data_IF_461330241709
#
_entry.id   IF_461330241709
#
_cell.length_a   1.000
_cell.length_b   1.000
_cell.length_c   1.000
_cell.angle_alpha   90.00
_cell.angle_beta   90.00
_cell.angle_gamma   90.00
#
_symmetry.space_group_name_H-M   'P 1'
#
loop_
_entity.id
_entity.type
_entity.pdbx_description
1 polymer ?
#
# COMPACT_ATOMS: atom_id res chain seq x y z
N UNK A 1 34.83 2.34 -81.80
CA UNK A 1 34.17 3.60 -79.95
C UNK A 1 32.91 4.06 -80.20
N UNK A 2 32.31 3.05 -80.06
CA UNK A 2 30.68 3.36 -78.99
C UNK A 2 30.70 2.68 -77.61
N UNK A 3 30.24 2.98 -77.09
CA UNK A 3 30.20 2.02 -75.20
C UNK A 3 29.34 2.01 -75.37
N UNK A 4 28.65 1.12 -75.16
CA UNK A 4 27.28 -0.08 -74.62
C UNK A 4 27.41 0.26 -73.06
N UNK A 5 26.66 1.04 -72.47
CA UNK A 5 26.72 1.09 -70.67
C UNK A 5 25.39 0.12 -70.51
N UNK A 6 25.28 -1.17 -70.07
CA UNK A 6 24.60 -2.12 -69.59
C UNK A 6 24.29 -1.33 -67.91
N UNK A 7 22.78 -0.88 -68.42
CA UNK A 7 22.43 -0.33 -66.69
C UNK A 7 21.78 -1.75 -65.97
N UNK A 8 22.51 -2.08 -65.19
CA UNK A 8 21.87 -3.12 -63.92
C UNK A 8 20.95 -2.72 -63.36
N UNK A 9 19.82 -2.51 -63.47
CA UNK A 9 18.85 -2.88 -62.66
C UNK A 9 18.58 -3.70 -61.78
N UNK A 10 19.04 -3.74 -60.65
CA UNK A 10 18.81 -3.94 -59.37
C UNK A 10 17.46 -4.07 -58.98
N UNK A 11 16.47 -5.12 -59.39
CA UNK A 11 15.03 -4.97 -58.84
C UNK A 11 14.95 -5.52 -57.34
N UNK A 12 15.14 -4.58 -56.46
CA UNK A 12 15.10 -4.64 -54.67
C UNK A 12 13.87 -5.49 -54.63
N UNK A 13 13.06 -6.75 -54.11
CA UNK A 13 12.35 -6.75 -53.85
C UNK A 13 11.54 -6.38 -52.61
N UNK A 14 10.56 -5.48 -52.80
CA UNK A 14 10.18 -4.84 -52.10
C UNK A 14 9.17 -5.70 -51.05
N UNK A 15 9.70 -5.72 -50.09
CA UNK A 15 9.10 -7.00 -48.86
C UNK A 15 7.99 -5.92 -48.30
N UNK A 16 6.85 -6.21 -48.68
CA UNK A 16 6.01 -5.10 -48.05
C UNK A 16 6.13 -5.81 -46.38
N UNK A 17 6.24 -4.83 -45.59
CA UNK A 17 6.43 -5.36 -43.93
C UNK A 17 4.26 -5.33 -43.86
N UNK A 18 4.17 -6.85 -44.45
CA UNK A 18 2.93 -7.21 -43.64
C UNK A 18 3.06 -6.17 -42.28
N UNK A 19 2.44 -5.26 -41.86
CA UNK A 19 2.40 -4.63 -40.78
C UNK A 19 1.25 -5.70 -39.65
N UNK A 20 1.91 -6.43 -38.83
CA UNK A 20 1.71 -7.35 -37.90
C UNK A 20 0.39 -6.59 -37.19
N UNK A 21 -0.92 -7.05 -37.34
CA UNK A 21 -2.09 -6.67 -36.85
C UNK A 21 -1.82 -6.30 -35.50
N UNK A 22 -2.06 -5.07 -34.78
CA UNK A 22 -1.76 -4.70 -33.67
C UNK A 22 -2.44 -6.25 -32.94
N UNK A 23 -1.25 -6.98 -32.15
CA UNK A 23 -1.95 -8.01 -31.52
C UNK A 23 -2.28 -7.58 -30.41
N UNK A 24 -3.67 -7.99 -30.31
CA UNK A 24 -4.53 -7.83 -29.41
C UNK A 24 -4.67 -7.48 -28.05
N UNK A 25 -4.23 -6.13 -27.54
CA UNK A 25 -3.80 -5.96 -26.09
C UNK A 25 -4.89 -6.16 -24.97
N UNK A 26 -3.95 -7.30 -24.32
CA UNK A 26 -4.75 -8.10 -23.39
C UNK A 26 -5.23 -6.75 -22.82
N UNK A 27 -6.96 -7.22 -22.34
CA UNK A 27 -7.20 -6.44 -21.39
C UNK A 27 -6.77 -5.97 -20.58
N UNK A 28 -6.59 -4.75 -19.80
CA UNK A 28 -5.63 -3.77 -18.70
C UNK A 28 -6.61 -4.89 -17.52
N UNK A 29 -5.35 -5.69 -17.15
CA UNK A 29 -6.06 -6.41 -15.92
C UNK A 29 -7.15 -5.53 -14.87
N UNK A 30 -8.28 -5.62 -14.69
CA UNK A 30 -9.22 -5.03 -14.28
C UNK A 30 -8.59 -4.88 -12.53
N UNK A 31 -8.35 -3.60 -12.67
CA UNK A 31 -7.85 -2.75 -11.35
C UNK A 31 -8.77 -3.01 -10.32
N UNK A 32 -8.56 -3.50 -9.32
CA UNK A 32 -9.39 -3.58 -8.39
C UNK A 32 -9.57 -1.99 -7.75
N UNK A 33 -11.15 -1.66 -6.83
CA UNK A 33 -11.18 -0.42 -6.70
C UNK A 33 -12.02 -0.84 -4.97
N UNK A 34 -11.24 0.23 -4.42
CA UNK A 34 -12.09 -0.03 -2.72
C UNK A 34 -11.96 1.44 -2.71
N UNK A 35 -13.26 2.31 -2.95
CA UNK A 35 -13.92 3.68 -2.51
C UNK A 35 -14.55 3.92 -1.13
N UNK A 36 -13.95 5.08 -0.30
CA UNK A 36 -14.46 5.42 0.97
C UNK A 36 -16.40 5.95 0.05
N UNK A 37 -17.24 6.02 1.07
CA UNK A 37 -18.54 5.80 -0.05
C UNK A 37 -18.70 7.23 -0.28
N UNK A 38 -17.78 8.16 0.26
CA UNK A 38 -17.81 10.03 -0.18
C UNK A 38 -16.61 10.44 -1.08
N UNK A 39 -16.23 9.37 -1.06
CA UNK A 39 -14.70 9.13 -2.04
C UNK A 39 -14.77 8.03 -3.76
N UNK A 40 -15.69 8.39 -4.11
CA UNK A 40 -15.94 7.53 -5.38
C UNK A 40 -14.91 8.23 -6.79
N UNK A 41 -14.21 7.48 -7.22
CA UNK A 41 -13.79 8.20 -8.38
C UNK A 41 -14.73 7.75 -9.72
N UNK A 42 -14.53 8.63 -10.57
CA UNK A 42 -15.12 7.67 -11.90
C UNK A 42 -14.12 6.84 -12.95
N UNK A 43 -14.86 6.41 -13.64
CA UNK A 43 -13.88 5.66 -14.73
C UNK A 43 -12.33 6.69 -15.47
N UNK A 44 -12.83 7.81 -15.53
CA UNK A 44 -12.14 8.60 -16.53
C UNK A 44 -10.52 8.94 -15.21
N UNK A 45 -11.36 9.31 -13.84
CA UNK A 45 -10.48 9.50 -12.98
C UNK A 45 -9.47 8.54 -12.63
N UNK A 46 -10.17 6.96 -12.42
CA UNK A 46 -9.13 5.63 -12.24
C UNK A 46 -8.42 5.49 -13.41
N UNK A 47 -8.67 6.05 -14.66
CA UNK A 47 -7.20 5.71 -15.79
C UNK A 47 -6.00 7.17 -15.36
N UNK A 48 -6.74 8.20 -15.22
CA UNK A 48 -5.79 9.24 -14.53
C UNK A 48 -4.64 8.66 -13.55
N UNK A 49 -5.27 8.36 -12.54
CA UNK A 49 -4.76 7.36 -11.49
C UNK A 49 -4.15 7.03 -11.38
N UNK A 50 -4.13 5.65 -12.76
CA UNK A 50 -3.47 4.57 -13.12
C UNK A 50 -1.77 5.35 -13.72
N UNK A 51 -1.96 6.01 -14.37
CA UNK A 51 -1.23 7.05 -15.58
C UNK A 51 -0.44 7.66 -14.61
N UNK A 52 -0.52 8.04 -13.65
CA UNK A 52 0.27 9.13 -12.54
C UNK A 52 1.04 7.66 -12.05
N UNK A 53 0.46 6.96 -11.63
CA UNK A 53 0.91 5.77 -10.79
C UNK A 53 2.26 4.97 -11.77
N UNK A 54 1.82 5.04 -12.92
CA UNK A 54 2.83 4.24 -13.78
C UNK A 54 4.08 5.33 -14.10
N UNK A 55 3.61 6.63 -13.89
CA UNK A 55 4.61 7.91 -14.02
C UNK A 55 5.66 7.88 -12.95
N UNK A 56 5.23 7.37 -11.95
CA UNK A 56 5.58 7.54 -10.64
C UNK A 56 7.41 6.24 -10.40
N UNK A 57 6.76 5.72 -11.43
CA UNK A 57 7.98 4.74 -11.21
C UNK A 57 6.98 3.52 -10.40
N UNK A 58 5.86 3.27 -10.60
CA UNK A 58 5.04 1.89 -10.20
C UNK A 58 4.98 1.04 -11.06
N UNK A 59 5.89 -0.56 -11.53
CA UNK A 59 5.82 -1.11 -12.27
C UNK A 59 4.24 -1.57 -12.75
N UNK A 60 3.31 -1.51 -12.10
CA UNK A 60 1.75 -2.19 -12.80
C UNK A 60 1.06 -1.68 -11.27
N UNK A 61 -0.36 -1.37 -11.64
CA UNK A 61 -1.56 -1.20 -10.71
C UNK A 61 -2.29 -2.02 -10.39
N UNK A 62 -2.26 -2.92 -9.51
CA UNK A 62 -3.55 -3.97 -8.93
C UNK A 62 -4.16 -3.19 -8.57
N UNK A 63 -4.01 -2.18 -7.63
CA UNK A 63 -5.26 -1.68 -6.81
C UNK A 63 -5.23 -0.19 -6.66
N UNK A 64 -6.82 -0.15 -6.66
CA UNK A 64 -6.92 1.78 -6.20
C UNK A 64 -7.79 1.90 -5.09
N UNK A 65 -7.76 2.63 -4.19
CA UNK A 65 -8.02 3.08 -3.18
C UNK A 65 -8.27 4.72 -2.57
N UNK A 66 -9.34 4.61 -1.87
CA UNK A 66 -9.60 5.75 -1.34
C UNK A 66 -10.20 5.84 -0.08
N UNK A 67 -9.64 6.68 0.50
CA UNK A 67 -10.07 6.43 2.14
C UNK A 67 -9.96 8.00 2.38
N UNK A 68 -11.01 7.84 4.33
CA UNK A 68 -11.28 9.23 4.78
C UNK A 68 -10.23 9.60 5.94
N UNK A 69 -9.82 10.86 5.78
CA UNK A 69 -8.32 11.14 6.58
C UNK A 69 -9.53 12.10 8.29
N UNK A 70 -9.35 11.04 9.18
CA UNK A 70 -10.11 11.29 10.39
C UNK A 70 -9.19 12.10 11.17
N UNK A 71 -9.80 13.33 12.08
CA UNK A 71 -10.75 13.73 12.21
C UNK A 71 -11.25 14.64 10.80
N UNK A 72 -10.52 14.62 9.91
CA UNK A 72 -10.95 16.36 8.51
C UNK A 72 -12.07 15.44 7.86
N UNK A 73 -12.65 16.34 6.84
CA UNK A 73 -13.50 15.84 5.88
C UNK A 73 -12.83 15.56 4.80
N UNK A 74 -11.64 15.69 5.09
CA UNK A 74 -10.63 15.12 3.87
C UNK A 74 -10.39 13.69 2.86
N UNK A 75 -10.59 13.31 2.10
CA UNK A 75 -9.85 12.35 1.74
C UNK A 75 -8.46 12.06 0.69
N UNK A 76 -8.33 10.79 0.63
CA UNK A 76 -6.64 10.15 0.31
C UNK A 76 -6.96 9.23 -1.10
N UNK A 77 -5.90 9.01 -1.84
CA UNK A 77 -6.40 8.60 -2.97
C UNK A 77 -4.63 7.73 -2.79
N UNK A 78 -4.67 6.42 -2.79
CA UNK A 78 -3.57 5.59 -3.20
C UNK A 78 -3.87 4.54 -4.27
N UNK A 79 -2.53 4.48 -5.26
CA UNK A 79 -2.45 2.95 -6.12
C UNK A 79 -1.17 2.29 -5.66
N UNK A 80 -2.13 1.22 -5.40
CA UNK A 80 -1.07 0.05 -5.39
C UNK A 80 -0.40 -1.03 -6.36
N UNK A 81 0.40 -1.29 -6.66
CA UNK A 81 1.03 -2.61 -7.49
C UNK A 81 0.43 -3.55 -7.13
N UNK A 82 0.66 -4.80 -8.41
CA UNK A 82 0.61 -6.09 -7.32
C UNK A 82 1.08 -6.35 -7.36
N UNK A 83 0.76 -6.89 -5.77
CA UNK A 83 1.68 -7.66 -4.78
C UNK A 83 2.48 -9.04 -5.48
N UNK A 84 3.50 -8.67 -4.83
CA UNK A 84 4.21 -9.83 -4.90
C UNK A 84 4.40 -11.06 -3.68
N UNK A 85 4.07 -12.28 -3.96
CA UNK A 85 3.97 -13.24 -2.85
C UNK A 85 4.41 -14.35 -2.70
N UNK A 86 5.56 -14.30 -1.83
CA UNK A 86 6.81 -15.12 -1.73
C UNK A 86 6.35 -16.00 -0.48
N UNK A 87 5.88 -17.25 -0.76
CA UNK A 87 4.96 -18.13 0.46
C UNK A 87 4.10 -17.59 1.38
N UNK A 88 4.75 -16.92 2.75
CA UNK A 88 3.99 -16.13 3.58
C UNK A 88 4.01 -14.56 3.39
N UNK A 89 5.45 -14.29 3.41
CA UNK A 89 5.45 -12.79 2.86
C UNK A 89 4.54 -12.39 1.12
N UNK A 90 4.56 -11.26 1.85
CA UNK A 90 3.85 -10.12 0.64
C UNK A 90 4.58 -8.91 0.66
N UNK A 91 4.66 -8.55 -0.78
CA UNK A 91 5.75 -7.25 -0.42
C UNK A 91 4.26 -6.80 -1.72
N UNK A 92 4.38 -5.13 -1.39
CA UNK A 92 3.40 -4.46 -2.40
C UNK A 92 4.03 -2.69 -2.37
N UNK A 93 3.53 -2.53 -3.41
CA UNK A 93 4.52 -1.12 -3.82
C UNK A 93 3.22 0.07 -3.69
N UNK A 94 3.11 1.57 -3.49
CA UNK A 94 1.84 2.04 -3.10
C UNK A 94 2.67 3.98 -3.84
N UNK A 95 1.82 3.99 -4.21
CA UNK A 95 1.91 5.80 -4.48
C UNK A 95 0.74 6.57 -3.82
N UNK A 96 0.92 7.72 -3.20
CA UNK A 96 0.03 8.50 -3.08
C UNK A 96 -0.39 9.41 -3.96
N UNK A 97 -1.54 9.28 -4.40
CA UNK A 97 -2.03 10.51 -5.33
C UNK A 97 -2.62 11.67 -5.12
N UNK A 98 -2.93 13.02 -4.89
CA UNK A 98 -3.48 14.41 -4.76
C UNK A 98 -4.38 14.60 -5.48
N UNK A 99 -5.53 14.99 -5.06
CA UNK A 99 -6.44 15.90 -6.42
C UNK A 99 -6.72 17.02 -5.97
N UNK A 100 -6.74 17.95 -6.65
CA UNK A 100 -7.26 19.31 -6.84
C UNK A 100 -8.55 19.57 -6.42
N UNK A 101 -9.08 19.50 -5.21
CA UNK A 101 -10.57 19.64 -4.84
C UNK A 101 -10.65 19.70 -3.43
N UNK A 102 -11.77 20.47 -2.57
CA UNK A 102 -11.61 20.71 -1.25
C UNK A 102 -12.24 19.50 -0.54
N UNK A 103 -12.50 18.77 -0.88
CA UNK A 103 -13.05 17.57 -0.49
C UNK A 103 -11.64 16.18 0.09
N UNK A 104 -10.69 16.65 -0.70
CA UNK A 104 -9.65 16.06 -0.78
C UNK A 104 -8.32 16.78 -0.17
N UNK A 105 -7.12 15.86 0.56
CA UNK A 105 -6.52 16.64 1.56
C UNK A 105 -5.42 17.65 0.92
N UNK A 106 -5.77 19.08 1.63
CA UNK A 106 -5.26 19.77 0.81
C UNK A 106 -4.33 20.61 1.42
N UNK A 107 -3.07 20.88 0.57
CA UNK A 107 -2.23 21.87 0.71
C UNK A 107 -1.40 21.34 0.85
N UNK A 108 -0.34 20.11 0.09
CA UNK A 108 1.25 20.56 0.38
C UNK A 108 1.00 21.70 -1.26
N UNK A 109 2.02 23.07 -1.06
CA UNK A 109 2.16 24.04 -1.64
C UNK A 109 2.57 23.47 -3.06
N UNK A 110 1.42 23.45 -4.15
CA UNK A 110 1.33 23.38 -5.37
C UNK A 110 3.30 23.67 -6.23
N UNK A 111 3.55 24.61 -5.92
CA UNK A 111 4.77 25.33 -6.77
C UNK A 111 5.71 24.51 -6.78
N UNK A 112 6.51 24.28 -5.42
CA UNK A 112 7.89 23.24 -4.91
C UNK A 112 7.50 22.31 -4.94
N UNK A 113 7.04 21.41 -4.72
CA UNK A 113 6.15 19.51 -4.12
C UNK A 113 5.71 19.13 -5.42
N UNK A 114 5.24 19.43 -6.64
CA UNK A 114 4.99 18.09 -7.40
C UNK A 114 5.63 17.87 -8.27
N UNK A 115 6.13 16.04 -8.47
CA UNK A 115 6.84 15.40 -9.32
C UNK A 115 5.97 14.88 -10.84
N UNK A 116 4.67 15.01 -10.41
CA UNK A 116 4.09 14.58 -11.79
C UNK A 116 2.40 15.14 -11.95
N UNK A 117 2.04 15.68 -12.75
CA UNK A 117 0.49 15.89 -12.93
C UNK A 117 -0.25 15.65 -13.91
N UNK A 118 -1.05 15.49 -14.18
CA UNK A 118 -2.45 14.99 -15.09
C UNK A 118 -3.87 15.52 -14.51
N UNK A 119 -3.65 16.76 -15.31
CA UNK A 119 -5.24 17.62 -14.75
C UNK A 119 -4.96 17.88 -13.22
N UNK A 120 -6.54 18.17 -12.82
CA UNK A 120 -5.92 18.55 -11.68
C UNK A 120 -5.50 17.26 -10.44
N UNK A 121 -5.27 16.47 -10.95
CA UNK A 121 -4.55 14.83 -10.25
C UNK A 121 -3.01 14.80 -10.27
N UNK A 122 -2.06 15.20 -9.02
CA UNK A 122 -1.02 15.33 -8.89
C UNK A 122 -0.09 14.47 -7.89
N UNK A 123 1.44 14.32 -7.83
CA UNK A 123 1.91 13.66 -7.05
C UNK A 123 2.89 14.31 -6.68
N UNK A 124 3.28 14.52 -5.00
CA UNK A 124 4.09 15.18 -4.67
C UNK A 124 5.46 14.57 -4.64
N UNK A 125 6.85 15.56 -4.98
CA UNK A 125 8.30 15.49 -4.92
C UNK A 125 8.74 14.74 -3.67
N UNK A 126 8.19 15.52 -2.40
CA UNK A 126 8.11 15.00 -1.02
C UNK A 126 7.11 13.84 -0.65
N UNK A 127 6.41 13.47 -1.27
CA UNK A 127 5.61 12.07 -0.94
C UNK A 127 6.16 10.93 -1.57
N UNK A 128 7.50 10.96 -2.20
CA UNK A 128 8.56 10.11 -1.92
C UNK A 128 8.57 8.81 -3.01
N UNK A 129 9.94 8.49 -3.38
CA UNK A 129 9.44 6.98 -4.44
C UNK A 129 7.91 6.01 -3.87
N UNK A 130 7.18 6.00 -4.39
CA UNK A 130 7.13 4.23 -4.18
C UNK A 130 7.03 3.09 -3.33
N UNK A 131 5.92 4.04 -2.26
CA UNK A 131 6.72 3.24 -0.91
C UNK A 131 6.24 2.03 -1.06
N UNK A 132 7.94 0.96 -0.91
CA UNK A 132 7.54 -0.36 -0.84
C UNK A 132 7.25 -0.71 0.86
N UNK A 133 6.39 -1.63 1.08
CA UNK A 133 5.70 -2.01 1.85
C UNK A 133 6.33 -3.43 1.81
N UNK A 134 6.51 -4.34 3.10
CA UNK A 134 6.69 -5.54 3.22
C UNK A 134 5.69 -6.17 4.54
N UNK A 135 5.09 -7.35 4.63
CA UNK A 135 4.21 -7.82 5.41
C UNK A 135 4.52 -9.38 4.94
N UNK A 136 3.52 -9.86 5.89
CA UNK A 136 3.38 -11.65 5.70
C UNK A 136 1.58 -11.47 6.48
N UNK A 137 1.50 -13.13 6.27
CA UNK A 137 0.00 -13.83 6.36
C UNK A 137 0.15 -14.40 7.34
N UNK A 138 -0.47 -14.10 8.27
CA UNK A 138 -0.91 -15.13 9.48
C UNK A 138 -2.29 -15.35 9.60
N UNK A 139 -2.64 -16.77 10.61
CA UNK A 139 -3.60 -17.10 10.50
C UNK A 139 -3.83 -16.76 12.19
N UNK A 140 -5.11 -16.36 12.36
CA UNK A 140 -5.38 -15.15 13.74
C UNK A 140 -6.82 -16.04 13.95
N UNK A 141 -7.29 -16.54 15.06
CA UNK A 141 -8.55 -16.76 15.31
C UNK A 141 -9.43 -17.80 14.39
N UNK A 142 -9.08 -18.59 13.16
CA UNK A 142 -9.20 -18.94 12.01
C UNK A 142 -9.35 -18.21 11.16
N UNK A 143 -8.64 -17.25 11.03
CA UNK A 143 -8.98 -16.28 9.45
C UNK A 143 -7.43 -15.76 8.92
N UNK A 144 -7.27 -15.79 7.95
CA UNK A 144 -6.13 -15.28 7.22
C UNK A 144 -6.08 -13.80 7.28
N UNK A 145 -4.80 -12.92 8.40
CA UNK A 145 -4.92 -11.65 8.16
C UNK A 145 -3.85 -11.43 7.35
N UNK A 146 -3.33 -9.86 7.24
CA UNK A 146 -2.26 -9.22 6.75
C UNK A 146 -1.94 -8.46 7.71
N UNK A 147 -0.61 -8.87 8.24
CA UNK A 147 0.50 -7.99 9.10
C UNK A 147 1.61 -7.26 8.22
N UNK A 148 1.55 -6.19 8.71
CA UNK A 148 2.51 -4.93 7.72
C UNK A 148 3.84 -5.20 8.86
N UNK A 149 4.68 -5.45 8.20
CA UNK A 149 6.51 -6.08 8.82
C UNK A 149 7.40 -4.86 8.81
N UNK A 150 7.36 -3.83 9.37
CA UNK A 150 8.37 -2.34 9.72
C UNK A 150 9.81 -3.04 9.76
N UNK A 151 10.54 -2.08 9.63
CA UNK A 151 11.98 -2.78 9.73
C UNK A 151 12.43 -3.83 9.17
N UNK A 152 13.36 -4.86 9.81
CA UNK A 152 14.10 -6.30 9.43
C UNK A 152 13.18 -6.76 10.33
N UNK A 153 11.94 -6.93 10.62
CA UNK A 153 11.24 -7.74 11.42
C UNK A 153 11.18 -9.10 10.85
N UNK A 154 11.54 -9.85 11.25
CA UNK A 154 11.44 -11.25 11.15
C UNK A 154 10.34 -12.24 11.33
N UNK A 155 9.68 -12.60 10.17
CA UNK A 155 8.42 -13.77 9.84
C UNK A 155 8.11 -14.24 11.36
N UNK A 156 9.13 -15.26 11.77
CA UNK A 156 9.09 -15.69 12.87
C UNK A 156 9.00 -15.11 14.38
N UNK A 157 9.63 -13.86 14.60
CA UNK A 157 9.00 -13.04 15.63
C UNK A 157 7.52 -12.50 15.15
N UNK A 158 7.13 -12.26 14.00
CA UNK A 158 6.10 -11.81 13.93
C UNK A 158 5.22 -13.11 14.69
N UNK A 159 5.40 -14.33 14.09
CA UNK A 159 4.71 -15.54 14.63
C UNK A 159 4.56 -15.24 16.03
N UNK A 160 5.31 -14.95 17.01
CA UNK A 160 5.50 -14.81 18.63
C UNK A 160 4.48 -13.92 19.05
N UNK A 161 4.62 -12.91 18.12
CA UNK A 161 3.57 -11.76 18.90
C UNK A 161 2.06 -12.14 18.12
N UNK A 162 2.14 -12.75 17.39
CA UNK A 162 0.10 -12.94 16.88
C UNK A 162 -0.07 -14.17 17.75
N UNK A 163 0.82 -14.87 18.16
CA UNK A 163 0.61 -16.32 18.75
C UNK A 163 -0.05 -15.76 20.19
N UNK A 164 0.72 -14.10 20.92
CA UNK A 164 0.58 -14.11 22.40
C UNK A 164 -0.68 -13.20 22.06
N UNK A 165 -0.96 -12.34 21.60
CA UNK A 165 -2.30 -11.57 20.84
C UNK A 165 -3.18 -12.48 20.65
N UNK A 166 -3.58 -13.69 19.80
CA UNK A 166 -4.27 -14.87 20.05
C UNK A 166 -4.60 -15.62 20.87
N UNK A 167 -3.92 -15.63 21.68
CA UNK A 167 -3.83 -16.60 23.27
C UNK A 167 -4.03 -15.71 24.65
N UNK A 168 -4.35 -14.00 24.69
CA UNK A 168 -4.59 -13.57 25.50
C UNK A 168 -3.71 -13.13 26.56
N UNK A 169 -2.16 -13.30 25.54
CA UNK A 169 -0.80 -13.29 26.52
C UNK A 169 -0.31 -12.04 26.40
N UNK A 170 -1.40 -10.85 27.01
CA UNK A 170 -0.85 -9.47 26.68
C UNK A 170 -0.70 -9.05 28.33
N UNK A 171 0.20 -8.58 28.47
CA UNK A 171 0.66 -8.09 30.01
C UNK A 171 0.50 -6.54 30.12
N UNK A 172 -0.44 -5.83 30.42
CA UNK A 172 -0.14 -4.47 30.61
C UNK A 172 0.34 -3.58 31.89
N UNK A 173 1.73 -2.59 31.97
CA UNK A 173 1.86 -1.95 33.01
C UNK A 173 0.90 -1.65 34.42
N UNK A 174 -0.48 -1.01 33.73
CA UNK A 174 -1.22 -0.80 34.99
C UNK A 174 -2.33 -1.15 34.64
N UNK A 175 -3.16 -1.37 35.39
CA UNK A 175 -5.17 -1.57 34.97
C UNK A 175 -5.95 -0.75 34.36
N UNK A 176 -5.40 0.77 33.95
CA UNK A 176 -6.11 1.46 33.18
C UNK A 176 -6.01 1.70 31.77
N UNK A 177 -4.66 0.82 31.40
CA UNK A 177 -4.08 0.72 30.49
C UNK A 177 -4.77 -0.76 30.04
N UNK A 178 -5.20 -1.68 31.04
CA UNK A 178 -6.03 -2.88 30.70
C UNK A 178 -6.96 -2.66 29.91
N UNK A 179 -8.30 -1.68 31.10
CA UNK A 179 -9.53 -1.20 31.03
C UNK A 179 -9.79 -0.76 29.67
N UNK A 180 -8.39 0.01 29.02
CA UNK A 180 -8.68 0.99 27.94
C UNK A 180 -8.56 -0.53 26.79
N UNK A 181 -7.71 -1.20 26.74
CA UNK A 181 -7.67 -2.06 25.95
C UNK A 181 -8.72 -3.38 25.19
N UNK A 182 -8.90 -3.75 26.59
CA UNK A 182 -9.81 -4.76 26.84
C UNK A 182 -11.38 -3.97 26.08
N UNK A 183 -11.59 -2.91 26.32
CA UNK A 183 -12.87 -1.89 25.60
C UNK A 183 -12.17 -2.21 23.96
N UNK A 184 -10.90 -2.77 23.55
CA UNK A 184 -10.74 -2.70 21.75
C UNK A 184 -10.40 -4.40 21.91
N UNK A 185 -10.24 -5.35 22.69
CA UNK A 185 -9.93 -6.44 22.79
C UNK A 185 -11.30 -7.10 21.89
N UNK A 186 -12.44 -6.94 21.88
CA UNK A 186 -13.61 -7.33 21.29
C UNK A 186 -13.94 -6.74 19.78
N UNK A 187 -12.69 -6.12 19.47
CA UNK A 187 -12.90 -5.24 18.38
C UNK A 187 -12.27 -6.40 16.99
N UNK A 188 -13.28 -7.01 16.12
CA UNK A 188 -12.28 -7.28 14.99
C UNK A 188 -11.35 -6.34 14.57
N UNK A 189 -10.28 -6.95 14.06
CA UNK A 189 -8.38 -6.16 13.89
C UNK A 189 -8.62 -6.04 12.57
N UNK A 190 -8.55 -5.06 11.51
CA UNK A 190 -8.62 -5.22 10.26
C UNK A 190 -6.72 -4.67 9.60
N UNK A 191 -5.82 -4.55 10.54
CA UNK A 191 -4.73 -4.49 10.35
C UNK A 191 -3.76 -4.21 11.13
N UNK A 192 -2.52 -4.91 11.45
CA UNK A 192 -1.82 -5.01 12.48
C UNK A 192 -0.12 -4.64 11.87
N UNK A 193 0.25 -3.71 12.16
CA UNK A 193 1.50 -3.43 11.90
C UNK A 193 2.63 -3.40 13.20
N UNK A 194 3.52 -4.56 13.14
CA UNK A 194 4.82 -4.33 14.12
C UNK A 194 6.11 -3.93 13.45
N UNK A 195 6.56 -3.13 14.03
CA UNK A 195 8.32 -2.61 14.07
C UNK A 195 9.61 -3.10 15.14
N UNK A 196 9.88 -3.60 14.47
CA UNK A 196 10.90 -3.94 15.90
C UNK A 196 11.99 -2.73 16.36
N UNK A 197 12.22 -2.58 17.71
CA UNK A 197 13.28 -1.52 18.65
C UNK A 197 14.57 -2.64 18.75
N UNK A 198 15.58 -2.99 18.30
CA UNK A 198 16.49 -3.54 18.55
C UNK A 198 16.18 -4.38 19.70
N UNK A 199 15.94 -5.48 19.37
CA UNK A 199 16.11 -6.99 20.37
C UNK A 199 14.64 -7.65 20.54
N UNK A 200 14.48 -7.48 21.79
CA UNK A 200 12.94 -8.04 22.06
C UNK A 200 11.77 -7.28 22.26
N UNK A 201 12.58 -5.42 21.91
CA UNK A 201 11.40 -4.73 22.39
C UNK A 201 10.90 -4.34 21.02
N UNK A 202 9.27 -4.32 20.90
CA UNK A 202 8.53 -4.27 19.34
C UNK A 202 7.82 -2.92 19.53
N UNK A 203 7.15 -2.54 18.54
CA UNK A 203 6.09 -1.67 18.70
C UNK A 203 4.56 -2.32 17.82
N UNK A 204 3.69 -2.53 18.16
CA UNK A 204 2.38 -3.00 17.39
C UNK A 204 1.24 -1.92 17.39
N UNK A 205 1.25 -1.57 16.14
CA UNK A 205 0.29 -1.42 15.55
C UNK A 205 -1.26 -1.99 15.25
N UNK A 206 -1.91 -1.49 15.61
CA UNK A 206 -3.61 -2.20 15.45
C UNK A 206 -4.17 -1.28 15.31
N UNK A 207 -5.00 -1.65 13.70
CA UNK A 207 -6.39 -0.42 13.44
C UNK A 207 -7.66 -1.60 13.94
N UNK A 208 -8.80 -1.17 13.91
CA UNK A 208 -9.62 -1.49 14.15
C UNK A 208 -10.55 -1.62 12.98
N UNK A 209 -12.04 -1.87 13.07
CA UNK A 209 -12.94 -2.01 12.37
C UNK A 209 -13.92 -0.10 12.79
N UNK A 210 -13.56 0.38 13.24
CA UNK A 210 -13.84 1.91 13.89
C UNK A 210 -12.25 2.28 12.76
N UNK A 211 -12.56 2.75 12.14
CA UNK A 211 -11.59 4.05 10.56
C UNK A 211 -11.30 4.76 12.03
N UNK A 212 -11.54 5.50 12.86
CA UNK A 212 -11.12 6.25 13.82
C UNK A 212 -10.16 6.20 14.83
N UNK A 213 -10.46 4.74 15.02
CA UNK A 213 -9.61 3.94 16.21
C UNK A 213 -8.65 3.19 15.89
N UNK A 214 -7.39 3.25 16.16
CA UNK A 214 -5.87 2.86 16.39
C UNK A 214 -5.11 2.78 17.53
N UNK A 215 -4.83 1.49 17.92
CA UNK A 215 -4.23 1.20 18.84
C UNK A 215 -2.72 0.88 19.00
N UNK A 216 -1.88 1.62 19.75
CA UNK A 216 -0.50 1.43 19.43
C UNK A 216 0.54 0.66 21.04
N UNK A 217 1.49 0.19 20.80
CA UNK A 217 1.64 -0.06 21.90
C UNK A 217 3.45 -0.74 22.00
N UNK A 218 4.47 -0.02 22.54
CA UNK A 218 5.55 -0.35 22.98
C UNK A 218 5.48 -1.82 23.75
N UNK A 219 6.36 -3.15 23.48
CA UNK A 219 6.29 -4.19 23.94
C UNK A 219 7.38 -4.74 23.92
N UNK A 220 7.56 -5.86 24.76
CA UNK A 220 8.52 -6.68 25.20
C UNK A 220 7.92 -8.15 24.90
N UNK A 221 8.58 -9.15 24.38
CA UNK A 221 8.18 -10.44 24.53
C UNK A 221 9.19 -11.02 25.39
N UNK A 222 8.65 -11.63 26.48
CA UNK A 222 9.37 -12.20 27.68
C UNK A 222 9.79 -13.51 27.45
N UNK A 223 9.66 -14.45 27.91
CA UNK A 223 10.82 -16.01 27.70
C UNK A 223 9.61 -16.66 27.74
N UNK A 224 8.61 -16.39 28.34
CA UNK A 224 7.37 -17.38 29.17
C UNK A 224 6.25 -16.75 28.04
N UNK A 225 6.57 -16.00 26.92
CA UNK A 225 5.61 -15.87 25.57
C UNK A 225 4.96 -14.49 25.87
N UNK A 226 4.98 -14.30 27.16
CA UNK A 226 3.98 -12.82 27.33
C UNK A 226 4.15 -11.32 26.42
N UNK A 227 3.72 -11.08 26.06
CA UNK A 227 3.69 -9.25 25.41
C UNK A 227 3.34 -8.39 26.58
N UNK A 228 4.61 -7.80 26.97
CA UNK A 228 4.48 -7.12 28.19
C UNK A 228 4.70 -5.73 27.51
N UNK A 229 3.33 -5.03 27.90
CA UNK A 229 3.22 -3.60 27.22
C UNK A 229 4.10 -2.49 28.53
N UNK A 230 5.33 -1.82 27.82
CA UNK A 230 5.84 -0.88 28.30
C UNK A 230 5.08 0.63 28.67
N UNK A 231 4.37 0.77 27.20
CA UNK A 231 3.64 2.63 27.06
C UNK A 231 2.49 1.94 26.30
N UNK A 232 0.79 2.30 26.35
CA UNK A 232 0.40 2.25 25.91
C UNK A 232 -0.30 3.56 24.87
N UNK A 233 -0.74 3.52 23.60
CA UNK A 233 -1.07 4.97 22.86
C UNK A 233 -2.10 4.15 22.50
N UNK A 234 -3.06 5.18 22.76
CA UNK A 234 -4.55 4.79 22.07
C UNK A 234 -4.93 6.61 21.46
N UNK A 235 -5.10 6.39 19.96
CA UNK A 235 -5.90 7.30 19.40
C UNK A 235 -7.17 7.09 19.01
N UNK A 236 -7.64 8.07 19.00
CA UNK A 236 -9.22 8.07 18.85
C UNK A 236 -9.35 9.25 18.20
N UNK A 237 -9.71 9.74 16.82
CA UNK A 237 -9.54 10.31 16.04
C UNK A 237 -11.05 11.26 15.68
#
# INVERSE_FOLDING_TARGET
MKQALLLLVAIFPTSVLVADKPKAIKPVASVETHFAPDAVLTEEQIIIVRQLALKAGLPSVGKITTYSIAPSSYHGIIATGVEEVIGREVRWTSVTIHYQNEKWEPHISEDDKVAHRIGDFWISKGGGPVDEARGARFNYKGRLIRVRLLDDVQVAFADSIIAAIGAGKIQYANQEDQKTADKWRDGDFTTVGIAEAKGKNCRVYIATKDPHASLSFNCVISADGFLRVIDLCVRIS
#
